data_IF_989026963875
#
_entry.id   IF_989026963875
#
_cell.length_a   1.000
_cell.length_b   1.000
_cell.length_c   1.000
_cell.angle_alpha   90.00
_cell.angle_beta   90.00
_cell.angle_gamma   90.00
#
_symmetry.space_group_name_H-M   'P 1'
#
loop_
_entity.id
_entity.type
_entity.pdbx_description
1 polymer ?
#
# COMPACT_ATOMS: atom_id res chain seq x y z
N UNK A 1 12.52 1.76 -10.56
CA UNK A 1 11.07 2.07 -11.49
C UNK A 1 10.75 3.72 -11.12
N UNK A 2 10.70 4.82 -12.10
CA UNK A 2 9.53 5.43 -11.93
C UNK A 2 8.37 5.78 -12.54
N UNK A 3 7.45 6.01 -11.42
CA UNK A 3 6.13 5.58 -11.88
C UNK A 3 5.44 7.57 -12.32
N UNK A 4 4.95 7.66 -13.06
CA UNK A 4 4.57 9.04 -14.25
C UNK A 4 3.37 9.43 -12.90
N UNK A 5 3.22 10.19 -12.81
CA UNK A 5 1.39 10.99 -11.55
C UNK A 5 0.58 10.12 -12.25
N UNK A 6 0.04 10.15 -13.63
CA UNK A 6 -1.16 9.19 -14.02
C UNK A 6 -1.21 7.63 -13.43
N UNK A 7 0.12 7.67 -13.14
CA UNK A 7 0.34 6.03 -12.99
C UNK A 7 -0.37 5.81 -11.45
N UNK A 8 0.46 6.88 -10.65
CA UNK A 8 0.00 7.24 -9.13
C UNK A 8 -1.51 7.35 -8.73
N UNK A 9 -2.32 8.65 -10.09
CA UNK A 9 -3.50 8.50 -9.97
C UNK A 9 -4.37 7.23 -10.27
N UNK A 10 -3.83 6.36 -10.71
CA UNK A 10 -4.67 5.17 -11.45
C UNK A 10 -5.00 4.51 -10.24
N UNK A 11 -3.75 4.22 -9.48
CA UNK A 11 -3.50 3.21 -8.51
C UNK A 11 -4.24 3.60 -7.32
N UNK A 12 -4.51 4.99 -6.98
CA UNK A 12 -5.28 5.90 -5.79
C UNK A 12 -7.18 5.47 -6.23
N UNK A 13 -7.25 5.74 -7.58
CA UNK A 13 -8.73 5.22 -7.71
C UNK A 13 -8.47 3.61 -7.97
N UNK A 14 -8.16 3.27 -7.78
CA UNK A 14 -7.99 1.34 -7.70
C UNK A 14 -8.56 1.06 -5.91
N UNK A 15 -7.77 2.04 -5.74
CA UNK A 15 -7.91 1.71 -3.48
C UNK A 15 -9.75 2.39 -3.65
N UNK A 16 -9.73 3.42 -4.12
CA UNK A 16 -11.05 4.38 -3.63
C UNK A 16 -12.22 3.16 -4.53
N UNK A 17 -12.03 2.49 -5.44
CA UNK A 17 -13.13 1.70 -6.02
C UNK A 17 -13.44 0.15 -5.11
N UNK A 18 -12.08 -0.35 -4.67
CA UNK A 18 -12.16 -1.23 -3.86
C UNK A 18 -12.81 -0.95 -2.66
N UNK A 19 -12.58 0.17 -1.82
CA UNK A 19 -13.37 0.88 -0.73
C UNK A 19 -14.84 0.68 -0.86
N UNK A 20 -14.78 0.99 -1.84
CA UNK A 20 -16.71 0.83 -2.60
C UNK A 20 -17.31 0.17 -2.57
N UNK A 21 -16.41 -1.16 -3.06
CA UNK A 21 -17.11 -2.06 -3.98
C UNK A 21 -17.04 -3.47 -2.64
N UNK A 22 -15.86 -3.07 -1.69
CA UNK A 22 -15.71 -4.05 -0.47
C UNK A 22 -16.08 -4.01 1.10
N UNK A 23 -17.22 -2.57 0.89
CA UNK A 23 -17.42 -2.25 2.19
C UNK A 23 -18.45 -1.75 2.58
N UNK A 24 -18.83 -1.69 3.78
CA UNK A 24 -20.38 -1.24 3.98
C UNK A 24 -19.90 0.61 3.58
N UNK A 25 -21.25 0.75 3.16
CA UNK A 25 -21.43 3.00 3.39
C UNK A 25 -20.64 3.49 4.31
N UNK A 26 -21.03 3.03 5.36
CA UNK A 26 -20.74 3.73 6.69
C UNK A 26 -19.13 3.44 6.64
N UNK A 27 -18.62 2.71 6.65
CA UNK A 27 -17.21 2.34 7.08
C UNK A 27 -16.30 2.61 5.85
N UNK A 28 -17.03 2.54 3.95
CA UNK A 28 -16.22 3.42 3.24
C UNK A 28 -16.07 4.70 3.06
N UNK A 29 -16.95 5.42 3.94
CA UNK A 29 -17.00 6.81 4.34
C UNK A 29 -16.22 7.24 5.03
N UNK A 30 -15.70 6.17 6.66
CA UNK A 30 -14.60 6.40 7.63
C UNK A 30 -13.47 5.94 6.81
N UNK A 31 -13.00 5.23 5.92
CA UNK A 31 -11.79 4.91 5.10
C UNK A 31 -11.27 5.79 4.12
N UNK A 32 -12.27 6.25 3.32
CA UNK A 32 -12.12 7.71 2.67
C UNK A 32 -11.36 9.02 3.59
N UNK A 33 -12.13 9.37 4.71
CA UNK A 33 -12.12 10.28 5.22
C UNK A 33 -9.95 10.18 5.33
N UNK A 34 -9.95 8.90 6.19
CA UNK A 34 -8.44 8.47 6.30
C UNK A 34 -7.83 8.64 5.22
N UNK A 35 -8.03 7.91 4.07
CA UNK A 35 -7.73 7.87 2.90
C UNK A 35 -7.09 9.95 2.34
N UNK A 36 -8.34 10.31 2.19
CA UNK A 36 -8.11 12.01 2.46
C UNK A 36 -7.15 12.50 2.69
N UNK A 37 -6.62 11.98 4.14
CA UNK A 37 -5.07 12.66 4.92
C UNK A 37 -4.12 12.33 4.29
N UNK A 38 -4.03 10.87 4.02
CA UNK A 38 -2.90 10.24 3.68
C UNK A 38 -2.65 10.15 2.14
N UNK A 39 -3.47 10.56 1.35
CA UNK A 39 -3.63 10.46 -0.23
C UNK A 39 -2.22 10.81 -0.93
N UNK A 40 -1.85 12.10 -0.46
CA UNK A 40 0.08 12.40 -1.17
C UNK A 40 0.57 11.45 -0.46
N UNK A 41 0.87 10.88 0.71
CA UNK A 41 1.90 9.89 1.30
C UNK A 41 1.59 8.80 0.76
N UNK A 42 0.59 7.96 0.43
CA UNK A 42 -0.09 6.99 -0.09
C UNK A 42 0.63 6.80 -1.77
N UNK A 43 0.66 7.85 -2.48
CA UNK A 43 1.21 8.41 -3.76
C UNK A 43 2.42 8.47 -3.65
N UNK A 44 2.95 8.72 -2.84
CA UNK A 44 4.79 8.86 -2.91
C UNK A 44 5.67 7.85 -2.04
N UNK A 45 4.73 7.35 -0.99
CA UNK A 45 5.86 6.77 0.10
C UNK A 45 6.42 5.50 -0.99
N UNK A 46 7.76 4.77 -0.34
CA UNK A 46 7.99 3.48 -0.83
C UNK A 46 7.79 2.57 -0.20
N UNK A 47 7.76 1.39 -0.31
CA UNK A 47 6.82 0.06 0.64
C UNK A 47 8.47 -0.45 1.33
N UNK A 48 9.48 -0.22 1.11
CA UNK A 48 10.86 -0.60 1.70
C UNK A 48 11.61 0.34 1.88
N UNK A 49 12.46 -0.08 2.44
CA UNK A 49 13.54 1.32 2.80
C UNK A 49 14.96 0.75 1.50
N UNK A 50 15.26 -0.44 0.87
CA UNK A 50 16.03 -0.84 0.34
C UNK A 50 16.00 -1.11 -1.04
N UNK A 51 16.84 -1.40 -2.20
CA UNK A 51 16.83 -1.36 -3.17
C UNK A 51 16.50 -2.50 -3.77
N UNK A 52 16.97 -4.03 -3.13
CA UNK A 52 16.79 -5.07 -2.99
C UNK A 52 15.98 -5.67 -3.06
N UNK A 53 14.64 -4.77 -1.75
CA UNK A 53 13.90 -4.93 -0.80
C UNK A 53 12.27 -4.45 -1.78
N UNK A 54 11.71 -4.84 -1.90
CA UNK A 54 10.12 -5.23 -2.37
C UNK A 54 9.90 -3.51 -2.74
N UNK A 55 9.77 -2.68 -4.13
CA UNK A 55 8.63 -1.66 -3.85
C UNK A 55 9.77 -0.42 -3.16
N UNK A 56 10.96 -0.51 -3.23
CA UNK A 56 11.64 1.05 -2.85
C UNK A 56 11.81 2.03 -3.25
N UNK A 57 10.76 2.15 -3.84
CA UNK A 57 11.16 3.77 -4.75
C UNK A 57 9.65 4.45 -4.53
N UNK A 58 9.69 5.78 -5.12
CA UNK A 58 8.67 6.64 -4.97
C UNK A 58 7.51 6.06 -5.57
N UNK A 59 6.19 5.83 -4.41
CA UNK A 59 4.71 5.33 -4.87
C UNK A 59 4.94 3.36 -5.10
N UNK A 60 6.35 3.05 -4.48
CA UNK A 60 6.15 1.86 -4.29
C UNK A 60 5.45 1.56 -3.24
N UNK A 61 4.89 1.64 -2.18
CA UNK A 61 3.87 1.47 -1.34
C UNK A 61 2.38 1.24 -1.62
N UNK A 62 1.89 2.27 -2.95
CA UNK A 62 0.72 1.69 -3.68
C UNK A 62 0.51 0.83 -4.36
N UNK A 63 1.40 0.75 -5.33
CA UNK A 63 1.77 -0.79 -6.47
C UNK A 63 1.82 -1.79 -5.49
N UNK A 64 2.78 -1.58 -4.17
CA UNK A 64 2.76 -3.05 -3.64
C UNK A 64 0.92 -3.29 -3.39
N UNK A 65 0.13 -2.48 -2.17
CA UNK A 65 -0.78 -2.31 -2.00
C UNK A 65 -1.93 -3.24 -2.76
N UNK A 66 -1.98 -2.05 -4.14
CA UNK A 66 -2.46 -3.07 -5.02
C UNK A 66 -2.27 -4.42 -5.77
N UNK A 67 -1.08 -4.73 -5.72
CA UNK A 67 -0.64 -6.29 -6.32
C UNK A 67 -0.65 -7.28 -5.42
N UNK A 68 -0.51 -6.58 -3.97
CA UNK A 68 -0.97 -7.47 -2.81
C UNK A 68 -2.69 -7.78 -2.85
N UNK A 69 -3.04 -6.64 -3.12
CA UNK A 69 -4.94 -6.86 -2.95
C UNK A 69 -5.51 -7.87 -4.40
N UNK A 70 -4.75 -8.02 -5.34
CA UNK A 70 -5.46 -8.05 -6.44
C UNK A 70 -4.95 -9.83 -6.38
N UNK A 71 -3.57 -10.27 -5.78
CA UNK A 71 -2.60 -11.65 -5.38
C UNK A 71 -4.10 -12.43 -4.49
N UNK A 72 -4.45 -11.73 -3.20
CA UNK A 72 -5.12 -11.85 -2.57
C UNK A 72 -6.99 -12.31 -3.10
N UNK A 73 -7.61 -11.67 -3.78
CA UNK A 73 -8.83 -11.63 -4.40
C UNK A 73 -8.59 -13.02 -5.07
N UNK A 74 -7.74 -13.06 -6.07
CA UNK A 74 -7.41 -14.59 -6.62
C UNK A 74 -7.06 -15.62 -5.92
N UNK A 75 -6.32 -15.61 -5.03
CA UNK A 75 -5.74 -16.93 -3.74
C UNK A 75 -7.55 -17.46 -3.51
N UNK A 76 -8.18 -16.49 -3.11
CA UNK A 76 -9.67 -16.59 -2.32
C UNK A 76 -10.54 -16.80 -3.57
N UNK A 77 -10.79 -16.26 -4.55
CA UNK A 77 -11.20 -17.50 -5.56
C UNK A 77 -10.71 -18.76 -5.73
N UNK A 78 -9.36 -18.92 -6.04
CA UNK A 78 -8.73 -20.27 -6.56
C UNK A 78 -9.39 -21.51 -4.97
N UNK A 79 -9.32 -21.04 -4.08
CA UNK A 79 -9.91 -22.02 -2.87
C UNK A 79 -11.44 -22.15 -2.97
N UNK A 80 -12.23 -21.20 -3.17
CA UNK A 80 -13.78 -21.24 -3.40
C UNK A 80 -14.15 -22.66 -4.76
N UNK A 81 -13.10 -22.12 -6.05
CA UNK A 81 -12.66 -23.06 -6.88
C UNK A 81 -12.42 -24.45 -6.65
N UNK A 82 -11.72 -24.81 -5.58
CA UNK A 82 -11.65 -25.64 -5.33
C UNK A 82 -12.30 -26.50 -3.76
N UNK A 83 -13.22 -25.85 -3.61
CA UNK A 83 -14.59 -26.75 -3.18
C UNK A 83 -14.33 -26.37 -1.12
N UNK A 84 -13.19 -25.28 -0.63
CA UNK A 84 -12.79 -25.22 0.68
C UNK A 84 -13.69 -24.48 1.34
N UNK A 85 -14.44 -24.38 2.47
CA UNK A 85 -15.42 -24.21 3.02
C UNK A 85 -14.40 -22.97 4.09
N UNK A 86 -14.46 -21.27 3.65
CA UNK A 86 -13.82 -20.54 4.05
C UNK A 86 -15.25 -19.72 4.91
N UNK A 87 -13.99 -19.21 6.31
CA UNK A 87 -15.00 -18.97 7.12
C UNK A 87 -15.23 -17.37 7.29
N UNK A 88 -14.27 -16.92 6.06
CA UNK A 88 -14.73 -15.12 5.93
C UNK A 88 -14.65 -15.32 4.46
N UNK A 89 -14.67 -13.68 3.83
CA UNK A 89 -15.07 -13.37 2.39
C UNK A 89 -14.57 -12.73 1.66
N UNK A 90 -14.18 -12.23 0.32
CA UNK A 90 -13.86 -11.51 -0.52
C UNK A 90 -12.97 -10.51 -0.12
N UNK A 91 -14.65 -9.61 0.99
CA UNK A 91 -14.41 -8.13 1.41
C UNK A 91 -13.05 -8.16 2.57
N UNK A 92 -13.30 -9.41 3.49
CA UNK A 92 -12.15 -9.36 4.37
C UNK A 92 -10.85 -9.53 4.22
N UNK A 93 -10.88 -10.02 3.45
CA UNK A 93 -9.31 -10.43 2.10
C UNK A 93 -9.18 -9.09 1.68
N UNK A 94 -9.74 -8.09 0.87
CA UNK A 94 -9.38 -7.08 0.52
C UNK A 94 -9.10 -6.03 1.78
N UNK A 95 -9.85 -5.86 2.98
CA UNK A 95 -9.44 -5.01 4.01
C UNK A 95 -7.96 -4.92 4.45
N UNK A 96 -8.07 -6.82 4.38
CA UNK A 96 -6.86 -6.91 5.24
C UNK A 96 -5.49 -6.75 4.62
N UNK A 97 -5.75 -6.80 2.85
CA UNK A 97 -4.63 -7.04 2.00
C UNK A 97 -4.30 -5.34 2.07
N UNK A 98 -5.51 -4.00 1.91
CA UNK A 98 -4.91 -2.80 1.75
C UNK A 98 -4.96 -2.47 2.94
N UNK A 99 -4.82 -2.89 4.03
CA UNK A 99 -3.88 -2.25 5.49
C UNK A 99 -3.35 -2.85 5.93
N UNK A 100 -2.46 -4.04 5.21
CA UNK A 100 -1.78 -4.55 6.19
C UNK A 100 -0.41 -4.17 6.38
N UNK A 101 0.30 -2.92 5.79
CA UNK A 101 1.26 -2.19 5.39
C UNK A 101 0.78 -0.77 5.69
N UNK A 102 -0.24 0.01 6.15
CA UNK A 102 -0.65 1.05 6.75
C UNK A 102 0.59 2.09 7.77
N UNK A 103 0.87 0.94 8.48
CA UNK A 103 2.03 1.60 9.42
C UNK A 103 2.87 2.72 8.62
N UNK A 104 3.74 2.23 7.65
CA UNK A 104 4.40 2.35 7.02
C UNK A 104 3.72 3.85 6.20
N UNK A 105 3.20 4.56 6.71
CA UNK A 105 2.49 5.56 6.07
C UNK A 105 3.09 6.55 6.92
N UNK A 106 3.24 6.21 8.26
CA UNK A 106 3.52 6.74 9.58
C UNK A 106 2.80 7.52 10.32
N UNK A 107 2.78 8.62 10.88
CA UNK A 107 1.73 9.50 11.92
C UNK A 107 0.91 10.40 11.14
N UNK A 108 0.25 11.22 11.83
CA UNK A 108 -0.54 11.79 11.47
C UNK A 108 0.01 13.05 10.85
N UNK A 109 1.12 13.15 11.62
CA UNK A 109 2.39 14.29 11.38
C UNK A 109 3.21 14.13 10.46
N UNK A 110 4.15 13.07 10.53
CA UNK A 110 5.37 12.71 9.82
C UNK A 110 4.94 11.29 9.11
N UNK A 111 5.83 11.39 8.36
CA UNK A 111 6.49 10.26 7.55
C UNK A 111 7.02 9.09 8.03
N UNK A 112 7.15 7.99 7.88
CA UNK A 112 7.19 6.80 8.72
C UNK A 112 8.65 6.60 7.99
N UNK A 113 9.19 6.50 6.22
CA UNK A 113 10.15 6.94 5.91
C UNK A 113 10.69 8.07 4.72
N UNK A 114 12.11 8.28 5.18
CA UNK A 114 12.52 9.69 4.84
C UNK A 114 13.35 9.27 3.86
N UNK A 115 14.12 10.02 3.20
CA UNK A 115 15.31 9.89 2.27
C UNK A 115 16.27 9.78 2.84
N UNK A 116 17.43 8.36 2.94
CA UNK A 116 18.47 8.25 3.56
C UNK A 116 19.77 9.48 3.23
N UNK A 117 20.10 10.42 4.14
CA UNK A 117 20.84 11.46 4.02
C UNK A 117 22.38 11.09 3.63
N UNK A 118 22.69 9.46 4.25
CA UNK A 118 24.06 9.50 3.70
C UNK A 118 24.11 8.82 2.39
N UNK A 119 25.03 9.47 1.54
CA UNK A 119 25.43 8.81 -0.09
C UNK A 119 26.12 7.76 -0.09
N UNK A 120 26.82 7.81 0.82
CA UNK A 120 27.57 6.43 0.67
C UNK A 120 26.72 5.07 1.92
N UNK A 121 25.59 4.95 2.22
CA UNK A 121 24.80 4.03 2.43
C UNK A 121 23.61 3.75 1.00
N UNK A 122 23.44 5.25 0.43
CA UNK A 122 22.75 5.03 -0.91
C UNK A 122 23.09 4.15 -1.97
N UNK A 123 24.90 4.43 -2.28
CA UNK A 123 25.54 3.75 -3.18
C UNK A 123 25.93 2.55 -2.76
N UNK A 124 26.73 2.60 -1.69
CA UNK A 124 26.92 1.16 -1.45
C UNK A 124 26.45 0.33 -1.12
N UNK A 125 24.94 0.45 -0.04
CA UNK A 125 24.42 -0.15 0.58
C UNK A 125 23.00 -0.22 0.02
N UNK A 126 22.89 0.22 -0.94
CA UNK A 126 21.37 0.51 -1.91
C UNK A 126 20.32 1.00 -0.82
N UNK A 127 20.50 1.63 0.28
CA UNK A 127 19.67 2.24 1.37
C UNK A 127 19.20 3.18 1.21
N UNK A 128 18.21 3.67 0.52
CA UNK A 128 17.55 4.75 -0.43
C UNK A 128 16.94 5.94 0.37
N UNK A 129 15.88 4.73 1.81
CA UNK A 129 15.16 5.40 3.07
C UNK A 129 15.47 4.78 3.74
N UNK A 130 15.29 5.51 5.19
CA UNK A 130 15.23 4.78 6.22
C UNK A 130 13.94 5.62 7.24
N UNK A 131 13.91 4.57 8.26
CA UNK A 131 12.75 4.82 9.20
C UNK A 131 13.53 6.58 10.15
N UNK A 132 11.97 7.37 9.99
CA UNK A 132 11.87 8.56 10.23
C UNK A 132 12.43 8.35 11.67
N UNK A 133 13.10 9.00 12.40
CA UNK A 133 13.41 8.50 14.21
C UNK A 133 12.35 9.42 15.17
N UNK A 134 11.52 10.36 14.04
CA UNK A 134 10.66 10.99 15.18
C UNK A 134 9.34 10.29 15.82
#
# INVERSE_FOLDING_TARGET
MKLKIEDLQERMQYIRDNVKEHNSEERAGKLNKMYDHFEERMMLAPASSTDYFHNSWPGGYIDHVMNITEAGKKLFKLYEDFGFKLTYTVDDVVFCTMHHDLGKLGSLEEDYYRPNPSEWHRINQGKMYEVNPN
#
